data_IF_270898713816
#
_entry.id   IF_270898713816
#
_cell.length_a   1.000
_cell.length_b   1.000
_cell.length_c   1.000
_cell.angle_alpha   90.00
_cell.angle_beta   90.00
_cell.angle_gamma   90.00
#
_symmetry.space_group_name_H-M   'P 1'
#
loop_
_entity.id
_entity.type
_entity.pdbx_description
1 polymer ?
#
# COMPACT_ATOMS: atom_id res chain seq x y z
N UNK A 1 -6.33 0.13 -9.18
CA UNK A 1 -4.96 1.17 -9.89
C UNK A 1 -6.08 1.70 -10.90
N UNK A 2 -6.64 1.33 -11.58
CA UNK A 2 -7.10 2.04 -12.70
C UNK A 2 -7.85 3.33 -12.30
N UNK A 3 -9.06 2.92 -11.17
CA UNK A 3 -9.53 4.41 -10.49
C UNK A 3 -8.50 5.24 -9.98
N UNK A 4 -7.92 4.84 -9.19
CA UNK A 4 -6.81 5.96 -8.69
C UNK A 4 -6.41 6.56 -10.05
N UNK A 5 -5.57 6.25 -11.42
CA UNK A 5 -5.18 6.87 -12.43
C UNK A 5 -5.80 7.70 -12.92
N UNK A 6 -7.38 7.33 -12.96
CA UNK A 6 -8.15 7.98 -13.56
C UNK A 6 -8.66 9.47 -12.84
N UNK A 7 -8.58 9.08 -11.56
CA UNK A 7 -8.46 10.59 -10.62
C UNK A 7 -7.70 11.58 -10.90
N UNK A 8 -6.48 10.87 -10.82
CA UNK A 8 -5.12 11.64 -11.47
C UNK A 8 -5.43 12.25 -12.63
N UNK A 9 -5.49 11.46 -13.66
CA UNK A 9 -5.61 11.75 -15.20
C UNK A 9 -6.75 13.22 -15.35
N UNK A 10 -8.11 12.90 -14.72
CA UNK A 10 -9.25 13.61 -14.70
C UNK A 10 -8.87 15.19 -13.74
N UNK A 11 -7.72 15.17 -12.49
CA UNK A 11 -7.38 16.29 -11.86
C UNK A 11 -6.49 16.91 -13.23
N UNK A 12 -5.36 16.33 -13.54
CA UNK A 12 -4.81 17.13 -14.42
C UNK A 12 -5.30 17.80 -15.53
N UNK A 13 -6.32 16.35 -16.49
CA UNK A 13 -7.06 17.16 -17.78
C UNK A 13 -7.69 18.41 -17.36
N UNK A 14 -8.26 18.07 -16.02
CA UNK A 14 -9.29 19.62 -15.28
C UNK A 14 -9.61 20.78 -15.33
N UNK A 15 -7.57 21.09 -15.19
CA UNK A 15 -6.73 21.89 -14.73
C UNK A 15 -7.21 23.54 -15.36
N UNK A 16 -7.74 23.29 -16.75
CA UNK A 16 -8.39 24.73 -17.31
C UNK A 16 -9.60 24.94 -16.49
N UNK A 17 -10.57 24.44 -15.95
CA UNK A 17 -12.07 24.30 -16.38
C UNK A 17 -12.46 24.65 -14.80
N UNK A 18 -11.88 23.77 -13.91
CA UNK A 18 -12.01 23.91 -12.39
C UNK A 18 -11.39 24.88 -11.82
N UNK A 19 -10.52 25.69 -12.35
CA UNK A 19 -9.35 26.64 -11.60
C UNK A 19 -10.44 27.72 -10.96
N UNK A 20 -11.45 28.48 -12.24
CA UNK A 20 -12.08 29.31 -11.92
C UNK A 20 -13.62 29.10 -11.31
N UNK A 21 -13.94 28.25 -11.42
CA UNK A 21 -15.68 27.86 -10.29
C UNK A 21 -15.17 27.30 -8.66
N UNK A 22 -13.95 27.18 -8.46
CA UNK A 22 -13.47 26.54 -6.97
C UNK A 22 -13.31 26.75 -6.09
N UNK A 23 -12.05 27.56 -5.68
CA UNK A 23 -11.09 28.14 -5.23
C UNK A 23 -10.95 27.31 -3.92
N UNK A 24 -11.57 26.24 -3.37
CA UNK A 24 -11.44 25.69 -2.41
C UNK A 24 -10.56 24.56 -3.14
N UNK A 25 -10.89 24.01 -4.32
CA UNK A 25 -10.03 22.62 -4.73
C UNK A 25 -8.93 23.26 -4.86
N UNK A 26 -8.23 24.31 -5.41
CA UNK A 26 -7.30 24.58 -5.47
C UNK A 26 -5.91 24.59 -4.36
N UNK A 27 -6.30 24.68 -3.51
CA UNK A 27 -5.96 24.12 -1.99
C UNK A 27 -5.23 22.74 -2.00
N UNK A 28 -6.95 22.17 -2.18
CA UNK A 28 -6.60 20.79 -2.24
C UNK A 28 -5.43 19.53 -3.08
N UNK A 29 -5.75 20.29 -4.32
CA UNK A 29 -4.76 20.12 -5.47
C UNK A 29 -3.59 20.56 -5.83
N UNK A 30 -2.90 21.34 -4.32
CA UNK A 30 -1.71 21.72 -4.35
C UNK A 30 -1.10 20.93 -3.26
N UNK A 31 -1.60 20.32 -2.47
CA UNK A 31 -1.23 19.00 -1.35
C UNK A 31 -1.12 17.77 -2.42
N UNK A 32 -2.01 17.45 -3.34
CA UNK A 32 -1.72 16.26 -4.01
C UNK A 32 -0.57 16.73 -5.12
N UNK A 33 -0.06 17.70 -5.39
CA UNK A 33 0.89 17.78 -6.55
C UNK A 33 2.43 17.84 -5.46
N UNK A 34 2.01 18.08 -4.36
CA UNK A 34 3.52 18.08 -3.40
C UNK A 34 3.08 16.62 -2.50
N UNK A 35 2.42 15.64 -2.64
CA UNK A 35 2.54 14.13 -2.69
C UNK A 35 2.77 13.56 -4.01
N UNK A 36 2.62 14.12 -5.19
CA UNK A 36 2.81 13.09 -6.15
C UNK A 36 4.20 12.37 -5.98
N UNK A 37 5.51 13.02 -6.03
CA UNK A 37 6.97 12.56 -5.98
C UNK A 37 6.37 11.16 -5.35
N UNK A 38 6.32 11.33 -3.98
CA UNK A 38 5.69 10.32 -2.64
C UNK A 38 4.95 9.05 -3.07
N UNK A 39 3.99 10.07 -3.96
CA UNK A 39 2.86 8.37 -4.28
C UNK A 39 3.64 8.15 -5.65
N UNK A 40 4.23 8.39 -6.94
CA UNK A 40 4.66 7.64 -7.57
C UNK A 40 5.77 6.26 -6.64
N UNK A 41 6.66 6.72 -5.86
CA UNK A 41 7.36 6.03 -5.34
C UNK A 41 6.38 4.63 -4.68
N UNK A 42 5.28 5.06 -3.77
CA UNK A 42 5.15 4.03 -3.38
C UNK A 42 4.29 3.26 -4.10
N UNK A 43 3.56 3.48 -5.38
CA UNK A 43 3.17 2.80 -6.86
C UNK A 43 4.03 2.02 -7.56
N UNK A 44 5.61 2.68 -7.36
CA UNK A 44 6.87 1.68 -8.08
C UNK A 44 6.93 0.57 -7.43
N UNK A 45 6.93 0.90 -5.78
CA UNK A 45 7.45 -0.14 -4.62
C UNK A 45 6.20 -0.92 -4.71
N UNK A 46 4.99 -0.75 -4.87
CA UNK A 46 3.79 -1.72 -4.91
C UNK A 46 4.17 -2.65 -5.97
N UNK A 47 4.39 -1.75 -7.55
CA UNK A 47 4.50 -2.86 -8.35
C UNK A 47 5.34 -3.52 -8.11
N UNK A 48 6.84 -3.47 -8.12
CA UNK A 48 7.96 -3.96 -7.64
C UNK A 48 7.75 -5.25 -6.45
N UNK A 49 6.72 -5.14 -5.84
CA UNK A 49 6.36 -6.27 -4.80
C UNK A 49 5.41 -7.46 -5.58
N UNK A 50 4.47 -6.98 -6.00
CA UNK A 50 4.31 -7.79 -6.96
C UNK A 50 4.95 -8.00 -8.28
N UNK A 51 5.89 -8.32 -8.53
CA UNK A 51 6.40 -8.69 -9.71
C UNK A 51 7.64 -9.48 -9.04
N UNK A 52 7.87 -9.27 -8.01
CA UNK A 52 8.84 -9.50 -6.48
C UNK A 52 7.68 -11.18 -6.86
N UNK A 53 6.55 -11.03 -5.88
CA UNK A 53 6.02 -12.32 -5.51
C UNK A 53 5.94 -13.19 -7.06
N UNK A 54 4.94 -11.72 -8.27
CA UNK A 54 4.96 -12.89 -9.24
C UNK A 54 6.53 -13.94 -9.60
N UNK A 55 7.17 -13.19 -9.82
CA UNK A 55 8.80 -14.01 -10.28
C UNK A 55 8.87 -15.21 -9.06
N UNK A 56 8.38 -15.41 -7.84
CA UNK A 56 8.55 -16.53 -7.16
C UNK A 56 7.42 -17.32 -7.21
N UNK A 57 5.94 -17.20 -7.22
CA UNK A 57 5.30 -17.49 -7.99
C UNK A 57 5.57 -18.75 -9.41
N UNK A 58 6.32 -18.00 -10.01
CA UNK A 58 6.84 -18.31 -11.53
C UNK A 58 7.93 -19.78 -11.39
N UNK A 59 9.06 -19.33 -10.34
CA UNK A 59 10.44 -19.62 -10.33
C UNK A 59 10.69 -19.92 -8.55
N UNK A 60 10.08 -20.33 -8.04
CA UNK A 60 10.09 -20.76 -6.80
C UNK A 60 11.44 -20.01 -6.06
N UNK A 61 11.69 -18.99 -5.81
CA UNK A 61 12.58 -18.27 -5.49
C UNK A 61 13.56 -18.68 -3.62
N UNK A 62 14.48 -18.90 -3.22
CA UNK A 62 15.00 -19.51 -2.50
C UNK A 62 14.94 -17.67 -1.24
N UNK A 63 14.44 -18.37 -0.47
CA UNK A 63 14.17 -17.52 1.02
C UNK A 63 14.64 -15.83 1.25
N UNK A 64 16.80 -16.35 1.05
CA UNK A 64 17.17 -15.54 1.32
C UNK A 64 17.27 -14.44 -0.09
N UNK A 65 16.77 -14.59 -1.71
CA UNK A 65 16.79 -14.17 -2.67
C UNK A 65 14.74 -12.93 -2.41
N UNK A 66 14.19 -13.66 -1.48
CA UNK A 66 13.12 -13.02 -1.73
C UNK A 66 13.21 -11.47 -0.49
N UNK A 67 13.56 -12.40 0.93
CA UNK A 67 14.00 -11.40 1.71
C UNK A 67 14.63 -10.49 1.05
N UNK A 68 15.67 -9.99 0.26
CA UNK A 68 16.59 -9.29 -0.14
C UNK A 68 15.86 -8.66 -0.83
N UNK A 69 15.08 -8.85 -1.78
CA UNK A 69 13.94 -7.86 -2.12
C UNK A 69 13.02 -7.16 -1.76
N UNK A 70 12.59 -7.94 -0.77
CA UNK A 70 11.37 -7.03 0.13
C UNK A 70 12.39 -5.96 0.78
N UNK A 71 13.26 -6.39 1.58
CA UNK A 71 14.40 -5.28 2.26
C UNK A 71 14.98 -4.19 0.94
N UNK A 72 15.12 -4.01 -0.15
CA UNK A 72 15.61 -3.27 -1.04
C UNK A 72 14.39 -2.54 -1.26
N UNK A 73 12.71 -2.72 -1.04
CA UNK A 73 11.06 -2.53 -1.93
C UNK A 73 11.31 -1.55 -0.23
N UNK A 74 11.54 -1.78 1.02
CA UNK A 74 11.22 -1.46 2.18
C UNK A 74 12.19 -0.55 2.37
N UNK A 75 13.70 -0.04 2.31
CA UNK A 75 14.19 0.59 2.18
C UNK A 75 13.95 1.75 0.94
N UNK A 76 13.83 1.83 -0.16
CA UNK A 76 13.58 2.55 -0.89
C UNK A 76 12.24 3.48 -0.45
N UNK A 77 11.05 3.04 -0.02
CA UNK A 77 10.17 3.62 0.67
C UNK A 77 10.19 4.27 1.78
N UNK A 78 10.90 3.72 2.84
CA UNK A 78 11.56 4.25 4.10
C UNK A 78 12.63 5.38 3.59
N UNK A 79 12.94 5.57 2.60
CA UNK A 79 14.16 6.64 2.51
C UNK A 79 13.31 7.92 1.44
N UNK A 80 12.50 7.38 0.47
CA UNK A 80 11.42 8.36 -0.76
C UNK A 80 10.17 8.22 -0.71
N UNK A 81 9.56 7.23 -0.15
CA UNK A 81 8.18 7.04 0.00
C UNK A 81 7.71 8.04 0.89
N UNK A 82 8.41 8.28 2.24
CA UNK A 82 7.43 10.04 2.88
C UNK A 82 7.11 8.61 4.16
N UNK A 83 6.98 7.51 4.07
CA UNK A 83 6.36 6.99 5.10
C UNK A 83 7.44 6.33 5.95
N UNK A 84 7.15 6.74 7.57
CA UNK A 84 8.39 6.72 8.77
C UNK A 84 7.95 6.21 10.30
N UNK A 85 8.36 5.35 11.02
CA UNK A 85 7.87 4.83 12.00
C UNK A 85 8.55 5.12 13.24
N UNK A 86 8.46 6.52 13.48
CA UNK A 86 9.33 7.11 14.86
C UNK A 86 9.31 6.80 16.42
N UNK A 87 8.39 6.20 16.37
CA UNK A 87 8.21 5.44 18.12
C UNK A 87 8.99 6.42 18.86
N UNK A 88 8.73 7.84 18.79
CA UNK A 88 9.35 8.90 19.63
C UNK A 88 10.91 9.12 19.95
N UNK A 89 11.42 8.11 19.24
CA UNK A 89 12.65 7.79 18.82
C UNK A 89 13.32 9.05 18.06
N UNK A 90 14.25 10.09 18.70
CA UNK A 90 14.91 11.37 17.69
C UNK A 90 15.96 10.97 17.17
N UNK A 91 15.86 9.54 16.46
CA UNK A 91 17.62 9.33 16.04
C UNK A 91 16.89 9.15 14.48
N UNK A 92 17.42 9.39 13.55
CA UNK A 92 16.53 9.35 11.66
C UNK A 92 17.06 7.90 11.33
N UNK A 93 18.25 7.19 12.00
CA UNK A 93 19.04 5.88 11.21
C UNK A 93 17.69 5.08 11.87
N UNK A 94 17.87 4.82 13.52
CA UNK A 94 16.78 3.99 14.06
C UNK A 94 15.45 3.64 13.39
N UNK A 95 14.65 5.29 13.87
CA UNK A 95 13.27 4.88 12.67
C UNK A 95 13.32 4.17 11.20
N UNK A 96 14.59 4.31 10.24
CA UNK A 96 14.79 3.90 9.27
C UNK A 96 14.48 2.45 9.13
N UNK A 97 15.63 2.33 9.94
CA UNK A 97 15.41 0.61 10.52
C UNK A 97 14.54 -0.11 11.23
N UNK A 98 13.41 0.73 11.59
CA UNK A 98 12.34 0.02 12.13
C UNK A 98 10.88 -0.01 11.40
N UNK A 99 11.68 0.80 10.34
CA UNK A 99 10.49 1.30 9.06
C UNK A 99 10.61 -0.19 8.09
N UNK A 100 11.93 -0.12 8.52
CA UNK A 100 12.34 -1.39 7.44
C UNK A 100 11.83 -2.75 7.67
N UNK A 101 12.11 -2.58 8.97
CA UNK A 101 12.25 -4.12 9.56
C UNK A 101 10.62 -4.18 9.52
N UNK A 102 9.79 -2.76 9.57
CA UNK A 102 8.16 -3.36 9.61
C UNK A 102 7.82 -3.43 8.33
N UNK A 103 7.89 -3.59 7.19
CA UNK A 103 7.54 -3.64 6.18
C UNK A 103 7.79 -5.14 5.45
N UNK A 104 9.16 -5.58 6.39
CA UNK A 104 9.36 -7.49 5.98
C UNK A 104 8.89 -8.15 6.54
N UNK A 105 8.44 -7.46 8.14
CA UNK A 105 7.81 -7.90 8.90
C UNK A 105 6.12 -8.87 8.69
N UNK A 106 5.39 -7.62 8.29
CA UNK A 106 4.20 -7.32 7.46
C UNK A 106 4.06 -8.18 6.18
N UNK A 107 5.11 -7.77 5.10
CA UNK A 107 5.40 -9.09 4.18
C UNK A 107 5.10 -10.00 4.39
N UNK A 108 6.26 -10.50 5.35
CA UNK A 108 5.76 -11.93 5.63
C UNK A 108 4.83 -12.44 6.39
N UNK A 109 4.58 -11.59 7.13
CA UNK A 109 3.07 -12.11 8.27
C UNK A 109 2.00 -12.33 7.10
N UNK A 110 1.94 -11.40 6.29
CA UNK A 110 0.73 -11.99 5.51
C UNK A 110 1.09 -12.81 4.45
N UNK A 111 2.02 -13.47 3.51
CA UNK A 111 2.66 -14.15 2.87
C UNK A 111 2.20 -15.63 3.98
N UNK A 112 2.24 -15.29 5.02
CA UNK A 112 2.34 -16.89 6.20
C UNK A 112 0.81 -17.10 6.02
N UNK A 113 -0.23 -15.95 6.62
CA UNK A 113 -1.62 -16.42 6.52
C UNK A 113 -1.91 -16.87 5.37
N UNK A 114 -1.94 -16.35 4.31
CA UNK A 114 -2.36 -17.13 3.11
C UNK A 114 -2.01 -18.78 2.41
N UNK A 115 -1.90 -19.14 3.63
CA UNK A 115 -1.77 -20.69 3.61
C UNK A 115 -3.44 -20.87 3.98
N UNK A 116 -4.28 -20.14 4.07
CA UNK A 116 -5.86 -20.65 5.07
C UNK A 116 -6.79 -19.90 3.96
N UNK A 117 -7.79 -20.33 2.75
CA UNK A 117 -8.57 -19.52 2.31
C UNK A 117 -9.11 -18.72 2.63
N UNK A 118 -9.32 -17.18 2.19
CA UNK A 118 -9.54 -16.41 3.04
C UNK A 118 -9.19 -15.53 4.05
N UNK A 119 -8.20 -16.35 4.46
CA UNK A 119 -7.59 -15.49 5.80
C UNK A 119 -6.68 -14.00 5.98
N UNK A 120 -5.72 -14.55 4.84
CA UNK A 120 -4.80 -13.06 4.55
C UNK A 120 -5.68 -11.79 4.04
N UNK A 121 -6.42 -12.69 3.15
CA UNK A 121 -7.81 -11.01 2.73
C UNK A 121 -8.21 -10.84 3.77
N UNK A 122 -9.28 -11.41 4.51
CA UNK A 122 -9.90 -11.29 5.41
C UNK A 122 -9.37 -10.48 6.39
N UNK A 123 -8.34 -10.52 6.79
CA UNK A 123 -7.60 -10.04 8.01
C UNK A 123 -7.42 -8.77 7.57
N UNK A 124 -6.71 -8.42 6.34
CA UNK A 124 -6.52 -7.18 5.74
C UNK A 124 -7.55 -6.13 5.58
N UNK A 125 -8.54 -7.11 5.39
CA UNK A 125 -10.01 -6.12 4.86
C UNK A 125 -10.48 -5.25 6.43
N UNK A 126 -10.11 -6.14 7.61
CA UNK A 126 -10.51 -5.54 9.01
C UNK A 126 -9.64 -4.67 8.98
N UNK A 127 -8.05 -4.93 8.75
CA UNK A 127 -7.03 -3.88 9.38
C UNK A 127 -7.32 -2.52 8.51
N UNK A 128 -7.17 -2.57 7.05
CA UNK A 128 -7.97 -1.49 5.99
C UNK A 128 -8.84 -0.68 6.93
N UNK A 129 -10.00 -1.52 7.10
CA UNK A 129 -11.22 -0.49 7.58
C UNK A 129 -10.74 0.26 8.46
N UNK A 130 -9.99 -0.31 9.89
CA UNK A 130 -9.70 0.09 10.45
C UNK A 130 -8.56 1.44 10.61
N UNK A 131 -7.45 1.44 9.65
CA UNK A 131 -6.88 2.17 9.51
C UNK A 131 -7.28 2.94 8.52
N UNK A 132 -8.26 3.25 8.00
CA UNK A 132 -9.52 4.24 7.03
C UNK A 132 -9.92 4.95 8.36
N UNK A 133 -11.01 4.30 9.21
CA UNK A 133 -11.25 5.06 10.19
C UNK A 133 -10.63 5.78 11.17
N UNK A 134 -9.50 5.10 11.45
CA UNK A 134 -8.62 5.70 12.60
C UNK A 134 -7.76 7.38 11.64
N UNK A 135 -7.47 7.09 10.35
CA UNK A 135 -6.68 7.74 9.75
C UNK A 135 -7.93 9.19 9.54
N UNK A 136 -9.10 8.86 9.39
CA UNK A 136 -10.63 10.00 8.96
C UNK A 136 -10.52 10.75 10.03
N UNK A 137 -10.37 9.71 11.06
CA UNK A 137 -10.78 10.56 12.71
C UNK A 137 -9.32 11.85 12.99
N UNK A 138 -8.24 11.15 12.34
CA UNK A 138 -6.90 12.27 12.83
C UNK A 138 -6.68 13.32 11.80
N UNK A 139 -7.86 13.57 10.29
CA UNK A 139 -7.53 14.43 9.64
C UNK A 139 -6.70 13.97 8.16
N UNK A 140 -6.31 12.59 8.30
CA UNK A 140 -4.90 12.35 7.61
C UNK A 140 -5.92 11.66 6.29
N UNK A 141 -6.75 12.37 5.59
CA UNK A 141 -7.43 12.36 4.41
C UNK A 141 -6.39 11.45 3.05
N UNK A 142 -5.42 11.45 3.13
CA UNK A 142 -4.71 10.70 1.87
C UNK A 142 -4.86 9.35 2.43
N UNK A 143 -4.48 9.13 3.52
CA UNK A 143 -3.88 7.50 4.34
C UNK A 143 -5.63 7.08 4.02
N UNK A 144 -6.71 7.80 4.78
CA UNK A 144 -8.23 7.01 4.86
C UNK A 144 -8.68 7.04 3.67
N UNK A 145 -8.23 7.33 2.62
CA UNK A 145 -8.63 7.00 1.08
C UNK A 145 -7.98 5.84 0.62
N UNK A 146 -6.34 5.88 0.91
CA UNK A 146 -5.90 4.71 0.45
C UNK A 146 -6.20 3.61 1.28
N UNK A 147 -6.25 3.60 2.11
CA UNK A 147 -6.89 2.35 3.45
C UNK A 147 -8.38 1.98 2.67
N UNK A 148 -9.39 2.53 2.54
CA UNK A 148 -10.57 2.36 2.25
C UNK A 148 -10.51 2.11 0.97
N UNK A 149 -9.68 2.34 -0.48
CA UNK A 149 -9.69 1.81 -1.34
C UNK A 149 -8.96 0.55 -1.39
N UNK A 150 -8.19 0.31 -0.82
CA UNK A 150 -7.45 -0.98 -0.05
C UNK A 150 -8.87 -1.69 0.33
N UNK A 151 -8.99 -1.51 1.30
CA UNK A 151 -10.02 -2.46 1.96
C UNK A 151 -11.51 -2.66 0.96
N UNK A 152 -12.11 -2.45 0.23
CA UNK A 152 -12.64 -1.91 -0.84
C UNK A 152 -12.31 -3.10 -1.48
N UNK A 153 -11.52 -3.48 -2.66
CA UNK A 153 -10.06 -4.16 -3.35
C UNK A 153 -9.68 -5.25 -2.83
N UNK A 154 -9.48 -5.57 -1.49
CA UNK A 154 -9.90 -6.82 -0.50
C UNK A 154 -11.04 -7.22 -0.40
N UNK A 155 -11.68 -6.24 -0.12
CA UNK A 155 -13.19 -6.92 0.55
C UNK A 155 -13.43 -7.87 -1.08
N UNK A 156 -13.63 -7.00 -2.46
CA UNK A 156 -13.93 -7.75 -3.28
C UNK A 156 -13.52 -8.88 -3.58
N UNK A 157 -12.05 -9.03 -3.07
CA UNK A 157 -11.23 -9.72 -3.57
C UNK A 157 -11.71 -11.67 -2.91
N UNK A 158 -12.04 -11.00 -1.65
CA UNK A 158 -12.49 -12.14 -0.63
C UNK A 158 -13.54 -12.30 -0.87
N UNK A 159 -14.26 -11.96 -1.98
CA UNK A 159 -16.03 -13.03 -2.18
C UNK A 159 -15.20 -14.21 -2.77
N UNK A 160 -14.16 -14.37 -3.51
CA UNK A 160 -13.68 -15.25 -4.56
C UNK A 160 -12.70 -16.32 -3.45
N UNK A 161 -11.60 -15.57 -2.60
CA UNK A 161 -10.87 -16.10 -1.65
C UNK A 161 -11.40 -16.97 -0.63
N UNK A 162 -12.91 -16.71 0.21
CA UNK A 162 -13.24 -17.50 1.21
C UNK A 162 -13.29 -18.58 0.93
N UNK A 163 -13.21 -19.77 1.97
CA UNK A 163 -13.42 -20.94 1.62
C UNK A 163 -15.14 -21.64 1.21
N UNK A 164 -14.89 -22.46 0.30
CA UNK A 164 -14.18 -22.73 -0.52
C UNK A 164 -13.74 -22.13 -1.79
N UNK A 165 -11.96 -21.69 -1.66
CA UNK A 165 -11.45 -20.18 -2.87
C UNK A 165 -12.34 -20.71 -3.96
N UNK A 166 -12.38 -20.19 -4.48
CA UNK A 166 -12.14 -19.97 -6.33
C UNK A 166 -11.18 -19.52 -7.14
N UNK A 167 -10.19 -18.39 -6.21
CA UNK A 167 -9.21 -17.62 -6.71
C UNK A 167 -8.24 -17.81 -5.88
N UNK A 168 -6.76 -17.84 -5.89
CA UNK A 168 -5.56 -18.14 -4.62
C UNK A 168 -5.03 -17.00 -5.00
N UNK A 169 -4.38 -15.95 -4.25
CA UNK A 169 -3.79 -14.90 -4.15
C UNK A 169 -2.37 -15.04 -4.59
N UNK A 170 -1.80 -15.96 -4.41
CA UNK A 170 -0.46 -16.41 -4.75
C UNK A 170 0.30 -15.61 -4.01
N UNK A 171 2.21 -15.32 -4.22
CA UNK A 171 2.90 -14.90 -3.33
C UNK A 171 2.91 -13.33 -3.99
N UNK A 172 2.21 -13.18 -5.41
CA UNK A 172 2.24 -11.86 -6.20
C UNK A 172 1.22 -10.99 -5.19
N UNK A 173 -0.18 -11.59 -5.31
CA UNK A 173 -1.01 -10.95 -4.09
C UNK A 173 -0.67 -10.57 -2.75
N UNK A 174 -0.33 -11.99 -2.00
CA UNK A 174 0.56 -10.94 -0.26
C UNK A 174 1.08 -10.18 -0.51
N UNK A 175 2.04 -10.50 -1.25
CA UNK A 175 3.40 -8.90 -1.36
C UNK A 175 3.12 -7.98 -1.76
N UNK A 176 1.80 -7.71 -2.65
CA UNK A 176 1.19 -6.85 -2.60
C UNK A 176 0.14 -6.62 -1.73
N UNK A 177 -0.68 -7.10 -0.94
CA UNK A 177 -1.77 -6.37 0.42
C UNK A 177 -0.85 -6.14 1.68
N UNK A 178 0.31 -7.26 1.46
CA UNK A 178 1.24 -6.68 2.78
C UNK A 178 1.94 -5.35 2.31
N UNK A 179 2.22 -5.23 1.71
CA UNK A 179 3.34 -3.90 1.14
C UNK A 179 1.89 -2.60 1.30
N UNK A 180 0.82 -2.75 1.19
CA UNK A 180 -0.64 -1.54 1.06
C UNK A 180 -0.70 -1.81 2.25
N UNK A 181 -0.57 -2.93 3.43
CA UNK A 181 -0.56 -2.78 4.46
C UNK A 181 0.35 -2.13 5.78
N UNK A 182 1.05 -2.41 5.26
CA UNK A 182 2.69 -1.85 5.81
C UNK A 182 2.29 -0.48 5.48
N UNK A 183 2.29 0.28 4.35
CA UNK A 183 2.07 1.98 3.99
C UNK A 183 1.08 2.27 4.68
N UNK A 184 0.23 1.68 5.10
CA UNK A 184 -1.06 2.78 5.41
C UNK A 184 -1.20 2.59 7.27
N UNK A 185 -0.23 1.95 7.44
CA UNK A 185 0.10 1.36 9.58
C UNK A 185 1.24 1.69 9.62
#
# INVERSE_FOLDING_TARGET
>A
FLSFLSVIILTALGRGIQLRYFPGLTEGLKGVFLALPQFCVLVGCAAAAVLLGLYDDKHSMKAWKKLIGQILIAAVTATWGGVSITLFIGIPLVSWCITVFWFVFIFNAVNFFDNMDGLAVGTATIAFIFFACAAAVNGQYFVASLAALSAGSAAGFWLYNRAPASIFMGDSGSHFLGYLLAVVS
#
